data_IF_490368122534
#
_entry.id   IF_490368122534
#
_cell.length_a   1.000
_cell.length_b   1.000
_cell.length_c   1.000
_cell.angle_alpha   90.00
_cell.angle_beta   90.00
_cell.angle_gamma   90.00
#
_symmetry.space_group_name_H-M   'P 1'
#
loop_
_entity.id
_entity.type
_entity.pdbx_description
1 polymer ?
#
# COMPACT_ATOMS: atom_id res chain seq x y z
N UNK A 1 -16.48 27.27 -2.66
CA UNK A 1 -15.69 26.74 -3.33
C UNK A 1 -15.90 25.91 -4.49
N UNK A 2 -16.01 24.73 -3.82
CA UNK A 2 -15.77 23.15 -4.79
C UNK A 2 -16.42 23.42 -5.84
N UNK A 3 -18.09 24.12 -5.73
CA UNK A 3 -19.23 24.04 -6.76
C UNK A 3 -18.22 24.86 -7.82
N UNK A 4 -18.18 26.06 -7.45
CA UNK A 4 -17.76 27.09 -8.15
C UNK A 4 -16.30 26.85 -8.95
N UNK A 5 -15.25 25.29 -7.90
CA UNK A 5 -14.15 24.95 -8.84
C UNK A 5 -14.74 23.89 -10.07
N UNK A 6 -15.18 23.02 -9.48
CA UNK A 6 -16.20 22.13 -10.48
C UNK A 6 -16.29 22.71 -11.94
N UNK A 7 -17.35 24.21 -11.30
CA UNK A 7 -17.74 24.69 -12.97
C UNK A 7 -16.70 25.35 -13.48
N UNK A 8 -15.83 26.14 -12.77
CA UNK A 8 -14.83 26.45 -13.59
C UNK A 8 -14.29 25.20 -14.48
N UNK A 9 -13.22 23.96 -13.69
CA UNK A 9 -12.86 23.35 -14.32
C UNK A 9 -13.52 22.21 -15.64
N UNK A 10 -15.07 22.67 -15.57
CA UNK A 10 -16.08 22.02 -16.76
C UNK A 10 -15.85 23.06 -17.77
N UNK A 11 -15.64 24.63 -17.31
CA UNK A 11 -15.84 25.06 -18.65
C UNK A 11 -14.28 24.81 -19.41
N UNK A 12 -13.55 24.34 -18.89
CA UNK A 12 -12.11 23.42 -19.46
C UNK A 12 -12.07 22.16 -20.25
N UNK A 13 -13.41 21.83 -20.46
CA UNK A 13 -13.66 20.31 -20.78
C UNK A 13 -13.13 19.06 -19.61
N UNK A 14 -12.39 19.53 -18.33
CA UNK A 14 -12.09 18.70 -17.28
C UNK A 14 -13.88 18.17 -16.94
N UNK A 15 -13.74 16.96 -16.57
CA UNK A 15 -14.91 16.01 -16.09
C UNK A 15 -14.32 15.11 -14.57
N UNK A 16 -14.96 14.91 -14.04
CA UNK A 16 -15.56 14.37 -12.43
C UNK A 16 -14.74 12.90 -12.82
N UNK A 17 -13.87 12.29 -11.80
CA UNK A 17 -13.59 10.75 -12.81
C UNK A 17 -14.94 10.23 -11.62
N UNK A 18 -15.07 8.72 -12.00
CA UNK A 18 -15.64 7.69 -11.34
C UNK A 18 -14.86 7.18 -10.13
N UNK A 19 -13.56 7.06 -10.06
CA UNK A 19 -12.98 6.57 -9.41
C UNK A 19 -12.66 7.39 -8.02
N UNK A 20 -12.59 8.80 -8.29
CA UNK A 20 -13.01 9.84 -7.18
C UNK A 20 -13.32 10.97 -7.62
N UNK A 21 -14.18 11.13 -6.73
CA UNK A 21 -15.23 12.64 -7.68
C UNK A 21 -14.13 13.81 -7.54
N UNK A 22 -12.98 14.33 -6.91
CA UNK A 22 -12.60 15.21 -6.77
C UNK A 22 -11.44 15.09 -7.49
N UNK A 23 -11.16 14.08 -8.39
CA UNK A 23 -10.14 13.99 -9.36
C UNK A 23 -10.41 14.27 -10.59
N UNK A 24 -10.48 14.79 -11.43
CA UNK A 24 -10.85 15.64 -12.76
C UNK A 24 -9.79 15.51 -13.69
N UNK A 25 -10.53 14.86 -15.10
CA UNK A 25 -9.72 14.49 -15.74
C UNK A 25 -10.07 15.23 -17.37
N UNK A 26 -9.39 15.38 -18.74
CA UNK A 26 -9.59 15.95 -19.85
C UNK A 26 -8.68 15.30 -20.81
N UNK A 27 -9.44 14.82 -21.87
CA UNK A 27 -8.28 14.14 -23.11
C UNK A 27 -7.55 15.49 -23.75
N UNK A 28 -6.25 15.28 -23.37
CA UNK A 28 -5.49 15.80 -24.52
C UNK A 28 -4.43 15.30 -25.37
N UNK A 29 -4.79 14.84 -26.50
CA UNK A 29 -4.33 13.82 -27.66
C UNK A 29 -4.41 12.77 -27.50
N UNK A 30 -3.30 12.10 -27.27
CA UNK A 30 -3.32 10.60 -27.03
C UNK A 30 -3.26 10.69 -25.21
N UNK A 31 -3.57 11.66 -24.43
CA UNK A 31 -3.33 11.18 -22.93
C UNK A 31 -4.39 11.73 -22.41
N UNK A 32 -4.27 11.83 -21.11
CA UNK A 32 -5.58 12.53 -19.99
C UNK A 32 -4.21 13.59 -19.32
N UNK A 33 -4.94 14.76 -18.94
CA UNK A 33 -4.75 15.95 -18.26
C UNK A 33 -5.71 15.24 -16.38
N UNK A 34 -4.58 15.53 -15.57
CA UNK A 34 -5.25 15.24 -14.60
C UNK A 34 -5.55 16.74 -13.10
N UNK A 35 -6.40 16.86 -12.51
CA UNK A 35 -6.33 17.74 -11.98
C UNK A 35 -6.58 16.71 -10.22
N UNK A 36 -6.36 16.80 -9.09
CA UNK A 36 -6.26 15.90 -8.01
C UNK A 36 -6.77 17.65 -6.83
N UNK A 37 -7.95 17.71 -6.59
CA UNK A 37 -8.40 18.73 -5.54
C UNK A 37 -8.45 18.32 -4.28
N UNK A 38 -7.81 18.90 -2.91
CA UNK A 38 -7.71 18.62 -1.68
C UNK A 38 -7.84 19.69 -0.53
N UNK A 39 -9.27 20.04 -0.68
CA UNK A 39 -9.53 21.56 0.21
C UNK A 39 -9.28 22.61 -0.89
N UNK A 40 -8.27 22.88 -0.32
CA UNK A 40 -7.24 24.18 -1.35
C UNK A 40 -6.28 23.76 -2.18
N UNK A 41 -5.59 22.62 -1.97
CA UNK A 41 -4.99 22.70 -2.78
C UNK A 41 -5.02 21.85 -3.97
N UNK A 42 -4.07 22.01 -5.08
CA UNK A 42 -4.76 21.55 -6.71
C UNK A 42 -3.10 20.93 -6.73
N UNK A 43 -3.21 19.55 -7.25
CA UNK A 43 -2.49 19.02 -7.98
C UNK A 43 -2.28 18.41 -9.27
N UNK A 44 -1.84 19.27 -10.31
CA UNK A 44 -2.46 19.32 -11.89
C UNK A 44 -1.15 18.36 -12.63
N UNK A 45 -1.23 17.66 -13.39
CA UNK A 45 -0.65 16.84 -14.11
C UNK A 45 -1.46 16.46 -15.44
N UNK A 46 -0.01 17.46 -16.49
CA UNK A 46 -0.27 17.84 -17.48
C UNK A 46 0.85 18.12 -17.93
N UNK A 47 0.48 18.30 -19.87
CA UNK A 47 1.99 19.03 -20.14
C UNK A 47 2.44 20.29 -19.99
N UNK A 48 1.11 20.94 -20.24
CA UNK A 48 1.54 22.35 -20.06
C UNK A 48 0.65 23.06 -18.78
N UNK A 49 1.11 22.46 -17.79
CA UNK A 49 0.08 23.00 -16.20
C UNK A 49 0.15 24.59 -16.43
N UNK A 50 0.72 24.85 -17.09
CA UNK A 50 0.91 27.02 -17.01
C UNK A 50 -0.78 27.28 -17.58
N UNK A 51 -0.88 26.29 -18.78
CA UNK A 51 -2.31 26.81 -19.42
C UNK A 51 -3.13 26.59 -18.42
N UNK A 52 -3.47 25.77 -17.86
CA UNK A 52 -4.58 25.62 -16.78
C UNK A 52 -4.79 26.39 -15.74
N UNK A 53 -3.04 26.83 -14.95
CA UNK A 53 -3.21 27.94 -13.74
C UNK A 53 -3.85 29.65 -15.07
N UNK A 54 -2.63 29.54 -15.69
CA UNK A 54 -3.35 30.75 -16.25
C UNK A 54 -4.84 31.10 -16.79
N UNK A 55 -5.49 29.83 -16.90
CA UNK A 55 -7.18 30.13 -17.07
C UNK A 55 -7.83 30.04 -15.57
N UNK A 56 -7.43 29.43 -15.03
CA UNK A 56 -8.07 29.64 -13.29
C UNK A 56 -7.60 31.45 -13.01
N UNK A 57 -6.70 31.75 -13.13
CA UNK A 57 -6.38 33.24 -12.82
C UNK A 57 -6.90 34.38 -13.46
N UNK A 58 -7.03 33.78 -14.82
CA UNK A 58 -7.09 34.78 -16.02
C UNK A 58 -8.67 35.07 -15.89
N UNK A 59 -9.61 33.93 -16.48
CA UNK A 59 -10.94 33.76 -16.81
C UNK A 59 -11.48 33.50 -15.63
N UNK A 60 -11.54 32.85 -14.60
CA UNK A 60 -11.70 32.02 -13.18
C UNK A 60 -11.29 33.16 -12.16
N UNK A 61 -10.68 34.15 -12.05
CA UNK A 61 -10.61 34.79 -11.16
C UNK A 61 -9.75 34.37 -9.91
N UNK A 62 -9.41 33.09 -9.56
CA UNK A 62 -8.76 32.92 -8.86
C UNK A 62 -7.20 33.23 -8.37
N UNK A 63 -6.84 33.37 -7.17
CA UNK A 63 -5.54 33.92 -6.88
C UNK A 63 -4.81 32.58 -6.41
N UNK A 64 -4.07 31.93 -6.85
CA UNK A 64 -3.30 30.81 -6.59
C UNK A 64 -2.39 31.24 -5.96
N UNK A 65 -1.94 30.54 -5.24
CA UNK A 65 -0.48 30.54 -4.15
C UNK A 65 0.46 29.31 -4.52
N UNK A 66 1.59 29.59 -4.57
CA UNK A 66 2.72 28.26 -4.30
C UNK A 66 2.54 27.62 -5.87
N UNK A 67 2.39 28.36 -6.70
CA UNK A 67 2.69 27.56 -8.23
C UNK A 67 3.51 27.20 -8.89
N UNK A 68 4.00 25.95 -8.96
CA UNK A 68 5.16 26.04 -9.66
C UNK A 68 5.49 24.12 -9.64
N UNK A 69 6.67 23.67 -9.96
CA UNK A 69 6.77 22.09 -9.69
C UNK A 69 6.24 21.72 -8.10
N UNK A 70 5.92 20.56 -8.38
CA UNK A 70 5.45 19.77 -6.87
C UNK A 70 6.69 19.77 -6.17
N UNK A 71 6.81 20.08 -4.76
CA UNK A 71 7.66 19.66 -3.82
C UNK A 71 7.27 19.50 -2.02
N UNK A 72 5.86 19.61 -2.13
CA UNK A 72 5.55 19.46 -0.73
C UNK A 72 3.64 19.40 -1.47
N UNK A 73 2.90 18.42 -1.24
CA UNK A 73 1.71 17.85 -1.19
C UNK A 73 1.35 16.85 0.03
N UNK A 74 0.18 16.94 0.68
CA UNK A 74 -0.45 16.42 1.46
C UNK A 74 0.34 15.31 2.43
N UNK A 75 1.50 16.51 2.66
CA UNK A 75 2.61 15.62 4.27
C UNK A 75 3.50 14.96 3.63
N UNK A 76 4.09 14.79 2.18
CA UNK A 76 4.90 14.55 1.34
C UNK A 76 5.68 15.66 0.54
N UNK A 77 6.53 15.39 0.80
CA UNK A 77 7.92 15.94 0.05
C UNK A 77 8.02 15.18 -1.35
N UNK A 78 8.14 15.87 -2.55
CA UNK A 78 8.48 15.56 -3.85
C UNK A 78 10.12 15.84 -4.20
N UNK A 79 10.51 15.32 -4.70
CA UNK A 79 11.54 15.67 -4.88
C UNK A 79 12.31 14.38 -6.57
N UNK A 80 13.39 14.95 -7.23
CA UNK A 80 13.81 14.09 -8.21
C UNK A 80 15.35 13.99 -8.23
N UNK A 81 15.37 12.64 -7.96
CA UNK A 81 16.58 11.64 -7.69
C UNK A 81 17.86 12.08 -8.55
N UNK A 82 19.21 11.45 -8.43
CA UNK A 82 20.05 11.89 -9.29
C UNK A 82 19.81 10.71 -10.26
N UNK A 83 18.75 9.74 -10.58
CA UNK A 83 18.15 9.25 -12.17
C UNK A 83 17.36 9.69 -12.71
N UNK A 84 16.93 10.97 -12.01
CA UNK A 84 16.10 12.11 -12.83
C UNK A 84 14.65 11.45 -12.42
N UNK A 85 14.77 10.15 -11.45
CA UNK A 85 12.84 9.37 -10.89
C UNK A 85 12.60 10.17 -10.25
N UNK A 86 11.02 10.83 -10.56
CA UNK A 86 10.47 11.28 -9.10
C UNK A 86 9.83 10.23 -7.89
N UNK A 87 10.82 11.16 -6.38
CA UNK A 87 10.23 10.42 -5.25
C UNK A 87 9.02 11.15 -4.14
N UNK A 88 8.66 10.53 -4.02
CA UNK A 88 8.26 11.06 -2.79
C UNK A 88 8.11 10.34 -1.41
N UNK A 89 8.57 11.39 -0.11
CA UNK A 89 8.53 11.25 1.16
C UNK A 89 8.09 11.28 2.13
N UNK A 90 7.30 11.27 3.24
CA UNK A 90 6.97 12.04 4.85
C UNK A 90 8.18 12.87 5.62
N UNK A 91 9.42 13.35 4.65
CA UNK A 91 10.44 13.56 5.51
C UNK A 91 9.82 14.66 6.66
N UNK A 92 9.52 15.93 6.28
CA UNK A 92 9.16 16.97 7.07
C UNK A 92 8.36 16.26 8.07
N UNK A 93 6.78 15.27 7.49
CA UNK A 93 6.74 14.91 8.59
C UNK A 93 6.72 13.76 9.67
N UNK A 94 7.98 13.01 9.02
CA UNK A 94 8.82 11.97 10.38
C UNK A 94 9.64 12.99 11.15
N UNK A 95 10.13 14.57 10.88
CA UNK A 95 11.12 15.16 11.73
C UNK A 95 9.62 16.22 12.42
N UNK A 96 8.95 16.76 12.16
CA UNK A 96 7.49 16.84 13.19
C UNK A 96 7.16 15.98 14.11
N UNK A 97 7.44 14.63 13.76
CA UNK A 97 7.19 13.50 14.75
C UNK A 97 8.12 13.57 16.13
N UNK A 98 9.64 13.28 15.36
CA UNK A 98 10.72 12.89 16.20
C UNK A 98 10.39 14.54 17.42
N UNK A 99 10.17 15.72 17.10
CA UNK A 99 10.31 16.82 17.80
C UNK A 99 8.98 16.86 18.62
N UNK A 100 7.71 16.37 18.32
CA UNK A 100 6.60 15.90 19.08
C UNK A 100 6.72 14.96 20.17
N UNK A 101 7.52 13.97 19.68
CA UNK A 101 8.33 12.35 20.56
C UNK A 101 8.94 14.00 22.00
N UNK A 102 9.91 14.23 21.01
CA UNK A 102 11.25 15.16 22.17
C UNK A 102 10.57 16.02 23.05
N UNK A 103 9.60 16.80 22.59
CA UNK A 103 8.70 17.92 23.54
C UNK A 103 7.68 17.36 24.43
N UNK A 104 7.30 15.34 24.28
CA UNK A 104 6.58 14.85 25.21
C UNK A 104 7.04 13.84 26.70
N UNK A 105 8.75 13.86 26.36
CA UNK A 105 9.33 12.85 26.73
C UNK A 105 10.70 13.47 27.32
N UNK A 106 10.87 14.53 26.90
CA UNK A 106 12.19 15.54 26.75
C UNK A 106 13.53 14.69 26.36
N UNK A 107 13.59 13.58 26.10
CA UNK A 107 14.22 13.40 24.72
C UNK A 107 14.31 12.79 23.63
N UNK A 108 14.86 12.75 22.36
CA UNK A 108 15.11 11.97 21.38
C UNK A 108 15.02 10.95 21.59
N UNK A 109 14.52 10.26 20.26
CA UNK A 109 14.20 8.43 20.27
C UNK A 109 15.19 7.80 20.63
N UNK A 110 15.58 6.53 20.84
CA UNK A 110 16.60 6.18 20.46
C UNK A 110 16.42 5.15 18.84
N UNK A 111 17.46 4.89 18.68
CA UNK A 111 17.45 4.62 17.50
C UNK A 111 17.56 3.31 17.18
N UNK A 112 16.76 2.61 16.43
CA UNK A 112 16.42 0.82 16.49
C UNK A 112 16.33 0.26 14.65
N UNK A 113 17.06 -0.58 14.25
CA UNK A 113 16.69 -0.85 13.30
C UNK A 113 15.32 -1.86 12.52
N UNK A 114 14.35 -1.87 13.37
CA UNK A 114 13.12 -2.56 13.17
C UNK A 114 12.10 -1.92 13.85
N UNK A 115 11.04 -2.02 13.33
CA UNK A 115 9.57 -1.11 14.27
C UNK A 115 9.60 -2.30 15.40
N UNK A 116 9.68 -3.60 15.48
CA UNK A 116 9.00 -3.90 16.43
C UNK A 116 10.62 -4.79 16.47
N UNK A 117 10.64 -6.29 17.25
CA UNK A 117 11.36 -6.98 17.69
C UNK A 117 11.10 -8.52 16.69
N UNK A 118 12.03 -9.39 16.51
CA UNK A 118 11.23 -10.24 15.88
C UNK A 118 10.50 -10.94 16.63
N UNK A 119 9.28 -11.58 16.17
CA UNK A 119 8.73 -12.54 16.67
C UNK A 119 7.92 -11.99 18.34
N UNK A 120 8.07 -10.77 18.44
CA UNK A 120 7.35 -9.99 19.40
C UNK A 120 5.91 -10.10 19.52
N UNK A 121 5.48 -10.20 20.96
CA UNK A 121 3.78 -10.66 21.04
C UNK A 121 3.45 -9.62 22.04
N UNK A 122 3.16 -8.02 21.58
CA UNK A 122 2.46 -6.82 22.84
C UNK A 122 1.43 -7.52 23.21
N UNK A 123 0.49 -8.42 22.63
CA UNK A 123 -0.71 -8.77 23.42
C UNK A 123 -0.40 -9.83 24.50
N UNK A 124 0.66 -10.32 25.04
CA UNK A 124 0.97 -10.96 25.84
C UNK A 124 1.62 -10.34 27.20
N UNK A 125 1.97 -8.89 26.68
CA UNK A 125 2.51 -7.54 27.66
C UNK A 125 1.59 -7.89 28.77
N UNK A 126 2.34 -8.00 30.11
CA UNK A 126 2.11 -7.87 31.54
C UNK A 126 2.12 -6.95 32.25
N UNK A 127 3.09 -5.74 31.89
CA UNK A 127 3.47 -4.64 32.63
C UNK A 127 2.64 -4.06 33.28
N UNK A 128 2.93 -2.98 33.79
CA UNK A 128 1.56 -1.73 34.82
C UNK A 128 0.91 -1.11 33.44
N UNK A 129 -0.46 -0.96 33.91
CA UNK A 129 -1.31 -0.32 32.95
C UNK A 129 -0.96 1.39 32.87
N UNK A 130 -1.03 1.87 31.62
CA UNK A 130 -0.72 3.54 31.83
C UNK A 130 -2.20 4.38 32.72
N UNK A 131 -1.71 5.42 33.15
CA UNK A 131 -2.65 6.53 33.68
C UNK A 131 -3.50 7.31 32.96
N UNK A 132 -4.25 7.56 33.19
CA UNK A 132 -4.75 8.86 31.94
C UNK A 132 -4.03 9.23 31.22
N UNK A 133 -3.19 10.41 31.42
CA UNK A 133 -2.13 10.92 30.90
C UNK A 133 -1.20 10.02 29.70
N UNK A 134 -1.08 8.98 30.15
CA UNK A 134 -0.04 8.06 29.87
C UNK A 134 -0.95 7.33 28.34
N UNK A 135 -2.18 7.27 29.03
CA UNK A 135 -3.26 6.51 27.43
C UNK A 135 -3.24 7.62 26.85
N UNK A 136 -3.40 9.00 26.92
CA UNK A 136 -3.05 9.80 26.22
C UNK A 136 -2.54 10.18 25.36
N UNK A 137 -0.96 10.13 25.49
CA UNK A 137 0.36 9.92 25.26
C UNK A 137 0.42 9.08 24.46
N UNK A 138 -0.23 7.74 24.39
CA UNK A 138 -0.62 6.48 23.73
C UNK A 138 -1.18 6.43 22.45
N UNK A 139 -2.25 7.16 22.68
CA UNK A 139 -3.07 7.19 21.88
C UNK A 139 -2.80 8.14 20.51
N UNK A 140 -2.38 9.35 20.99
CA UNK A 140 -1.37 10.48 20.27
C UNK A 140 -0.45 10.02 19.73
N UNK A 141 0.73 9.26 20.17
CA UNK A 141 1.80 8.47 18.90
C UNK A 141 1.04 7.62 18.22
N UNK A 142 -0.11 6.86 18.62
CA UNK A 142 -0.41 5.95 17.61
C UNK A 142 -1.18 6.13 16.15
N UNK A 143 -2.03 7.16 16.35
CA UNK A 143 -2.58 8.04 15.61
C UNK A 143 -1.83 8.83 14.46
N UNK A 144 -0.59 9.29 14.67
CA UNK A 144 0.21 9.81 14.61
C UNK A 144 1.48 8.84 13.36
N UNK A 145 1.42 7.89 14.20
CA UNK A 145 2.29 6.69 12.98
C UNK A 145 1.15 5.92 12.24
N UNK A 146 -0.16 5.95 12.13
CA UNK A 146 -1.24 5.62 11.40
C UNK A 146 -1.14 6.34 10.17
N UNK A 147 -0.68 8.06 10.59
CA UNK A 147 -0.84 8.86 9.38
C UNK A 147 0.50 8.78 8.65
N UNK A 148 1.22 8.35 9.27
CA UNK A 148 3.11 7.99 8.83
C UNK A 148 2.07 6.72 7.35
N UNK A 149 1.83 5.87 8.34
CA UNK A 149 1.46 4.77 7.07
C UNK A 149 0.89 5.36 5.96
N UNK A 150 -0.07 6.23 5.59
CA UNK A 150 -1.10 6.59 4.62
C UNK A 150 0.36 7.90 3.94
N UNK A 151 1.05 8.30 4.63
CA UNK A 151 2.11 8.60 3.97
C UNK A 151 3.12 8.08 2.96
N UNK A 152 3.20 6.54 3.08
CA UNK A 152 4.02 5.49 2.83
C UNK A 152 5.17 4.84 3.11
N UNK A 153 4.85 5.45 4.79
CA UNK A 153 5.40 4.38 5.73
C UNK A 153 5.35 3.03 6.30
N UNK A 154 4.88 2.03 5.23
CA UNK A 154 4.14 0.95 5.16
C UNK A 154 5.01 -0.09 5.30
N UNK A 155 6.37 0.25 5.71
CA UNK A 155 7.24 -0.56 6.73
C UNK A 155 6.72 -0.62 8.08
N UNK A 156 5.77 -0.14 8.66
CA UNK A 156 5.68 0.05 10.23
C UNK A 156 4.34 -0.19 10.22
N UNK A 157 3.44 -0.65 9.16
CA UNK A 157 2.19 -1.04 8.93
C UNK A 157 1.79 -2.31 10.34
N UNK A 158 2.46 -3.63 10.10
CA UNK A 158 2.17 -4.73 11.08
C UNK A 158 2.92 -4.21 12.54
N UNK A 159 3.59 -3.16 13.06
CA UNK A 159 3.61 -3.10 13.90
C UNK A 159 2.76 -1.99 14.33
N UNK A 160 2.06 -0.92 14.06
CA UNK A 160 1.32 -0.24 14.45
C UNK A 160 -0.17 -0.66 14.35
N UNK A 161 -0.60 -1.31 13.24
CA UNK A 161 -1.86 -2.29 13.55
C UNK A 161 -1.66 -2.88 15.04
N UNK A 162 -0.98 -3.97 14.82
CA UNK A 162 -0.98 -4.44 16.16
C UNK A 162 -0.89 -4.02 17.52
N UNK A 163 -0.26 -2.51 17.71
CA UNK A 163 -0.35 -1.81 18.71
C UNK A 163 -1.46 -0.56 19.06
N UNK A 164 -2.17 -1.11 18.13
CA UNK A 164 -3.55 0.14 17.80
C UNK A 164 -4.37 -1.27 18.36
N UNK A 165 -4.36 -2.19 18.72
CA UNK A 165 -5.79 -3.20 19.60
C UNK A 165 -5.75 -2.47 21.05
N UNK A 166 -4.55 -2.05 21.16
CA UNK A 166 -4.19 -1.40 23.15
C UNK A 166 -4.64 0.16 23.50
N UNK A 167 -5.29 0.51 22.55
CA UNK A 167 -5.26 2.17 22.24
C UNK A 167 -6.07 2.36 23.84
N UNK A 168 -7.41 1.46 23.91
CA UNK A 168 -8.17 1.70 25.57
C UNK A 168 -7.68 1.23 26.58
N UNK A 169 -6.82 0.51 26.60
CA UNK A 169 -5.94 0.11 27.98
C UNK A 169 -4.91 -0.57 27.35
N UNK A 170 -3.83 1.09 27.38
CA UNK A 170 -2.48 0.42 26.99
C UNK A 170 -1.51 0.26 28.10
N UNK A 171 -0.57 -0.52 28.46
CA UNK A 171 0.24 -1.03 29.51
C UNK A 171 1.63 -0.43 29.19
N UNK A 172 2.60 0.09 30.07
CA UNK A 172 4.41 0.43 29.76
C UNK A 172 4.97 0.32 28.89
N UNK A 173 4.64 -1.23 29.23
CA UNK A 173 5.53 -2.19 27.63
C UNK A 173 4.83 -2.26 25.86
N UNK A 174 3.71 -1.70 25.94
CA UNK A 174 2.73 -1.08 25.05
C UNK A 174 3.43 0.39 24.34
N UNK A 175 3.63 1.19 25.55
CA UNK A 175 4.11 2.73 25.23
C UNK A 175 6.23 2.38 24.84
N UNK A 176 6.57 1.44 25.39
CA UNK A 176 7.46 1.55 25.13
C UNK A 176 7.68 0.57 24.06
N UNK A 177 6.93 -0.17 22.82
CA UNK A 177 7.05 -0.24 22.02
C UNK A 177 7.08 0.44 20.84
N UNK A 178 5.80 1.35 21.56
CA UNK A 178 5.10 2.69 20.63
C UNK A 178 6.82 3.64 20.03
N UNK A 179 7.16 3.48 21.36
CA UNK A 179 8.70 4.61 21.19
C UNK A 179 9.66 4.08 20.45
N UNK A 180 9.69 2.65 20.18
CA UNK A 180 10.50 1.84 19.83
C UNK A 180 10.48 2.27 18.16
N UNK A 181 9.31 2.41 17.85
CA UNK A 181 8.59 2.44 16.10
C UNK A 181 9.25 3.98 15.86
N UNK A 182 9.25 4.66 16.73
CA UNK A 182 9.32 6.58 16.70
C UNK A 182 11.13 6.25 16.69
N UNK A 183 11.61 5.07 16.79
CA UNK A 183 13.32 5.60 17.09
C UNK A 183 13.65 4.90 16.05
N UNK A 184 12.48 3.63 15.48
CA UNK A 184 13.41 3.52 14.30
C UNK A 184 13.11 4.97 12.82
N UNK A 185 11.68 5.28 12.92
CA UNK A 185 11.40 6.01 12.03
C UNK A 185 12.60 7.52 12.17
N UNK A 186 13.41 7.69 13.41
CA UNK A 186 14.29 8.32 13.41
C UNK A 186 15.49 7.99 12.91
N UNK A 187 16.04 6.49 12.36
CA UNK A 187 17.05 6.19 12.02
C UNK A 187 16.82 6.34 10.19
N UNK A 188 15.68 5.82 9.73
CA UNK A 188 15.08 5.65 8.76
C UNK A 188 14.32 6.77 7.78
N UNK A 189 14.49 7.70 8.35
CA UNK A 189 13.76 9.10 8.34
C UNK A 189 13.46 9.44 6.65
N UNK A 190 14.31 9.57 5.88
CA UNK A 190 14.65 9.23 4.43
C UNK A 190 14.01 8.69 3.52
N UNK A 191 13.38 7.63 4.48
CA UNK A 191 13.13 6.39 3.51
C UNK A 191 11.82 6.88 2.58
N UNK A 192 12.14 6.62 1.00
CA UNK A 192 11.39 7.02 -0.15
C UNK A 192 11.27 6.25 -0.77
N UNK A 193 9.79 6.13 -1.43
CA UNK A 193 9.06 5.71 -2.45
C UNK A 193 9.69 6.43 -3.95
N UNK A 194 10.02 5.78 -4.79
CA UNK A 194 10.37 6.03 -6.00
C UNK A 194 9.34 5.87 -7.46
N UNK A 195 8.92 6.47 -8.03
CA UNK A 195 8.41 6.33 -9.14
C UNK A 195 8.44 6.27 -10.19
N UNK A 196 8.42 4.60 -10.65
CA UNK A 196 8.98 3.88 -11.26
C UNK A 196 8.03 3.09 -12.57
N UNK A 197 8.07 3.72 -13.62
CA UNK A 197 7.59 3.70 -14.83
C UNK A 197 7.73 2.40 -15.70
N UNK A 198 8.40 2.08 -15.37
CA UNK A 198 8.93 0.77 -16.11
C UNK A 198 8.44 -0.68 -16.06
N UNK A 199 7.63 -1.03 -16.62
CA UNK A 199 7.09 -2.56 -16.68
C UNK A 199 8.21 -3.36 -16.21
N UNK A 200 7.68 -4.32 -15.08
CA UNK A 200 8.47 -5.27 -14.91
C UNK A 200 8.54 -6.48 -15.78
N UNK A 201 9.62 -7.11 -16.06
CA UNK A 201 9.91 -8.27 -16.78
C UNK A 201 9.40 -9.36 -16.13
N UNK A 202 8.60 -10.41 -16.63
CA UNK A 202 8.18 -11.19 -16.11
C UNK A 202 8.16 -12.48 -16.84
N UNK A 203 8.51 -12.24 -18.26
CA UNK A 203 9.03 -13.00 -19.03
C UNK A 203 9.54 -14.62 -18.98
N UNK A 204 10.29 -14.56 -17.36
CA UNK A 204 10.97 -15.46 -17.03
C UNK A 204 10.38 -16.74 -16.01
N UNK A 205 8.99 -16.35 -15.85
CA UNK A 205 8.36 -17.10 -14.79
C UNK A 205 7.65 -17.96 -15.53
N UNK A 206 7.76 -18.89 -15.67
CA UNK A 206 6.53 -19.91 -16.15
C UNK A 206 5.48 -20.36 -15.26
N UNK A 207 4.16 -19.90 -15.84
CA UNK A 207 2.99 -19.98 -15.65
C UNK A 207 2.30 -20.93 -16.11
N UNK A 208 1.90 -22.34 -15.65
CA UNK A 208 1.34 -23.25 -16.97
C UNK A 208 -0.26 -22.84 -16.75
N UNK A 209 -0.49 -23.33 -18.51
CA UNK A 209 -1.77 -22.88 -19.00
C UNK A 209 -2.76 -23.97 -18.66
N UNK A 210 -4.02 -23.87 -17.86
CA UNK A 210 -5.04 -24.78 -18.15
C UNK A 210 -6.28 -24.29 -18.68
N UNK A 211 -7.28 -25.31 -19.17
CA UNK A 211 -8.23 -25.27 -19.71
C UNK A 211 -9.47 -24.69 -18.47
N UNK A 212 -9.59 -23.37 -18.29
CA UNK A 212 -10.78 -23.32 -17.14
C UNK A 212 -12.11 -23.37 -18.06
N UNK A 213 -12.44 -23.51 -19.60
CA UNK A 213 -13.39 -23.30 -19.66
C UNK A 213 -14.24 -24.88 -19.55
N UNK A 214 -13.25 -25.71 -18.90
CA UNK A 214 -13.87 -27.26 -18.79
C UNK A 214 -14.40 -27.30 -17.63
N UNK A 215 -14.15 -26.48 -16.35
CA UNK A 215 -14.03 -26.44 -15.47
C UNK A 215 -15.57 -25.89 -15.00
N UNK A 216 -16.17 -26.07 -13.60
CA UNK A 216 -17.46 -25.05 -13.07
C UNK A 216 -17.38 -24.04 -13.46
N UNK A 217 -16.26 -22.70 -13.74
CA UNK A 217 -16.32 -21.77 -14.12
C UNK A 217 -16.78 -21.61 -15.12
N UNK A 218 -17.11 -22.38 -16.24
CA UNK A 218 -16.91 -22.27 -17.71
C UNK A 218 -15.95 -21.13 -18.52
N UNK A 219 -16.79 -20.29 -19.20
CA UNK A 219 -16.26 -19.32 -20.06
C UNK A 219 -16.75 -17.75 -19.07
N UNK A 220 -16.33 -17.56 -17.50
CA UNK A 220 -16.34 -16.71 -16.95
C UNK A 220 -15.39 -15.71 -17.31
N UNK A 221 -15.64 -14.12 -17.53
CA UNK A 221 -14.82 -13.11 -17.69
C UNK A 221 -14.96 -11.93 -16.96
N UNK A 222 -14.19 -11.26 -16.74
CA UNK A 222 -13.98 -9.98 -15.81
C UNK A 222 -15.03 -8.80 -16.11
N UNK A 223 -16.15 -8.67 -15.35
CA UNK A 223 -17.39 -7.34 -15.61
C UNK A 223 -16.57 -6.04 -15.77
N UNK A 224 -16.84 -5.78 -16.71
CA UNK A 224 -15.89 -4.58 -16.66
C UNK A 224 -17.12 -3.21 -16.14
N UNK A 225 -16.76 -1.82 -15.46
CA UNK A 225 -17.52 -1.51 -15.44
C UNK A 225 -18.05 -0.17 -16.35
N UNK A 226 -19.71 0.54 -16.24
CA UNK A 226 -20.38 0.46 -17.02
C UNK A 226 -19.31 2.47 -17.46
N UNK A 227 -19.56 2.99 -18.46
CA UNK A 227 -19.15 4.18 -18.98
C UNK A 227 -17.30 4.77 -18.75
N UNK A 228 -16.71 3.44 -18.98
CA UNK A 228 -15.32 3.50 -19.13
C UNK A 228 -15.13 4.42 -19.97
N UNK A 229 -13.80 5.50 -19.50
CA UNK A 229 -13.16 6.45 -21.12
C UNK A 229 -12.37 5.57 -21.67
N UNK A 230 -12.12 5.90 -22.67
CA UNK A 230 -11.13 5.07 -23.69
C UNK A 230 -9.52 5.19 -22.82
N UNK A 231 -9.03 4.12 -23.23
CA UNK A 231 -7.52 4.18 -22.08
C UNK A 231 -6.72 4.83 -22.95
N UNK A 232 -5.87 5.70 -22.44
CA UNK A 232 -5.15 6.51 -23.11
C UNK A 232 -3.77 6.45 -22.59
N UNK A 233 -2.48 6.42 -23.35
CA UNK A 233 -0.91 6.86 -22.89
C UNK A 233 -0.78 5.37 -22.69
N UNK A 234 0.48 4.99 -21.75
CA UNK A 234 1.06 3.97 -22.11
C UNK A 234 1.10 2.80 -21.02
N UNK A 235 0.45 1.39 -21.14
CA UNK A 235 0.34 0.81 -20.73
C UNK A 235 0.96 0.08 -19.27
N UNK A 236 0.30 -0.03 -18.47
CA UNK A 236 1.03 -0.36 -16.97
C UNK A 236 0.36 -1.60 -16.64
N UNK A 237 1.29 -2.17 -15.62
CA UNK A 237 1.53 -3.58 -15.37
C UNK A 237 1.01 -4.01 -14.26
N UNK A 238 -0.15 -4.00 -13.06
CA UNK A 238 -0.49 -4.41 -11.63
C UNK A 238 -0.10 -5.13 -10.93
N UNK A 239 0.52 -5.35 -10.41
CA UNK A 239 1.58 -6.73 -9.38
C UNK A 239 0.93 -6.42 -7.92
N UNK A 240 1.05 -7.59 -7.05
CA UNK A 240 0.01 -7.48 -6.24
C UNK A 240 0.85 -8.92 -5.40
N UNK A 241 1.60 -8.59 -3.59
CA UNK A 241 2.31 -9.54 -2.74
C UNK A 241 1.24 -10.00 -2.04
N UNK A 242 0.99 -11.20 -1.35
CA UNK A 242 0.09 -11.87 -0.22
C UNK A 242 1.07 -12.60 0.34
N UNK A 243 0.43 -12.11 1.66
CA UNK A 243 1.01 -13.16 2.74
C UNK A 243 -0.07 -13.64 3.74
N UNK A 244 0.14 -14.27 4.80
CA UNK A 244 -0.56 -14.76 5.98
C UNK A 244 0.32 -15.14 6.94
N UNK A 245 0.52 -13.97 8.10
CA UNK A 245 0.73 -15.08 9.02
C UNK A 245 -0.27 -15.24 10.37
N UNK A 246 -0.19 -16.85 9.92
CA UNK A 246 -1.02 -17.65 10.98
C UNK A 246 -0.35 -17.49 12.94
N UNK A 247 -1.78 -17.29 13.54
CA UNK A 247 -1.84 -17.10 14.85
C UNK A 247 -0.48 -16.41 15.05
N UNK A 248 -0.46 -15.01 14.00
CA UNK A 248 0.28 -13.57 15.13
C UNK A 248 -0.31 -13.22 16.09
N UNK A 249 -1.38 -13.23 16.47
CA UNK A 249 -1.76 -12.63 17.89
C UNK A 249 -2.42 -14.06 18.24
N UNK A 250 -1.54 -14.88 19.40
CA UNK A 250 -1.84 -15.75 20.20
C UNK A 250 -2.58 -16.44 21.26
N UNK A 251 -2.85 -14.89 21.94
CA UNK A 251 -4.45 -14.96 22.52
C UNK A 251 -5.56 -15.24 21.94
N UNK A 252 -5.88 -14.47 20.76
CA UNK A 252 -6.71 -15.01 19.79
C UNK A 252 -6.91 -15.72 18.86
N UNK A 253 -6.15 -16.61 18.98
CA UNK A 253 -5.36 -17.16 17.28
C UNK A 253 -5.55 -16.40 16.33
N UNK A 254 -5.46 -15.11 15.84
CA UNK A 254 -6.34 -14.62 14.97
C UNK A 254 -4.66 -14.32 13.96
N UNK A 255 -4.66 -14.49 12.65
CA UNK A 255 -3.97 -14.74 11.42
C UNK A 255 -3.65 -12.81 11.80
N UNK A 256 -2.60 -12.51 10.90
CA UNK A 256 -2.64 -11.51 9.90
C UNK A 256 -2.46 -11.33 8.77
N UNK A 257 -3.41 -10.52 7.88
CA UNK A 257 -3.10 -10.55 5.94
C UNK A 257 -2.23 -9.33 6.06
N UNK A 258 -1.03 -9.69 5.06
CA UNK A 258 -0.31 -8.43 4.37
C UNK A 258 -0.35 -8.48 2.62
N UNK A 259 -1.09 -7.49 2.27
CA UNK A 259 -0.74 -7.22 0.87
C UNK A 259 -0.45 -6.11 0.59
N UNK A 260 0.25 -5.80 -0.70
CA UNK A 260 1.34 -4.81 -1.33
C UNK A 260 0.91 -5.16 -2.71
N UNK A 261 0.75 -3.64 -3.12
CA UNK A 261 0.27 -3.72 -4.52
C UNK A 261 0.73 -2.50 -4.98
N UNK A 262 1.52 -3.20 -6.44
CA UNK A 262 2.32 -2.59 -7.19
C UNK A 262 1.97 -2.14 -8.80
N UNK A 263 1.80 -0.37 -9.15
CA UNK A 263 1.92 -0.10 -10.75
C UNK A 263 3.34 -0.37 -11.03
N UNK A 264 3.60 -0.62 -11.97
CA UNK A 264 4.76 -1.41 -12.53
C UNK A 264 5.90 -2.00 -11.86
N UNK A 265 6.63 -1.11 -11.35
CA UNK A 265 7.70 -0.92 -10.13
C UNK A 265 7.32 -0.05 -9.03
N UNK A 266 6.43 0.88 -8.67
CA UNK A 266 5.93 2.00 -7.88
C UNK A 266 5.02 0.98 -6.85
N UNK A 267 5.31 0.52 -5.62
CA UNK A 267 4.29 0.42 -4.37
C UNK A 267 3.05 1.66 -4.14
N UNK A 268 2.03 1.48 -4.40
CA UNK A 268 0.92 2.68 -4.02
C UNK A 268 -0.15 1.74 -3.58
N UNK A 269 -0.64 1.00 -3.08
CA UNK A 269 -1.51 0.62 -2.24
C UNK A 269 -0.71 -0.50 -1.22
N UNK A 270 -1.39 -0.67 0.04
CA UNK A 270 -0.62 -1.41 1.65
C UNK A 270 -1.38 -1.62 2.14
N UNK A 271 -1.84 -2.89 2.82
CA UNK A 271 -2.38 -3.77 3.61
C UNK A 271 -2.10 -4.68 4.76
N UNK A 272 -2.28 -4.29 6.16
CA UNK A 272 -2.11 -5.29 7.28
C UNK A 272 -3.01 -4.87 7.91
N UNK A 273 -3.90 -6.14 8.42
CA UNK A 273 -4.83 -6.09 9.31
C UNK A 273 -5.41 -8.05 9.55
N UNK A 274 -5.66 -7.55 10.51
CA UNK A 274 -5.42 -8.89 11.69
C UNK A 274 -7.09 -9.88 10.58
N UNK A 275 -7.03 -10.88 10.76
CA UNK A 275 -8.54 -11.46 10.28
C UNK A 275 -9.50 -11.76 10.71
N UNK A 276 -10.95 -11.59 10.89
CA UNK A 276 -12.03 -11.62 11.44
C UNK A 276 -12.39 -13.21 11.55
N UNK A 277 -11.81 -13.92 10.99
CA UNK A 277 -11.61 -15.24 11.65
C UNK A 277 -10.36 -16.41 11.74
N UNK A 278 -10.41 -17.21 12.66
CA UNK A 278 -9.56 -17.92 13.40
C UNK A 278 -9.26 -19.17 12.20
N UNK A 279 -8.19 -19.29 11.76
CA UNK A 279 -7.88 -20.38 11.06
C UNK A 279 -7.03 -21.24 11.51
N UNK A 280 -7.44 -22.55 11.24
CA UNK A 280 -6.20 -23.89 11.99
C UNK A 280 -5.23 -24.06 11.12
N UNK A 281 -5.09 -23.59 10.44
CA UNK A 281 -3.87 -23.97 9.81
C UNK A 281 -3.39 -22.77 8.62
N UNK A 282 -2.09 -22.41 7.89
CA UNK A 282 -1.72 -21.79 7.56
C UNK A 282 -2.45 -21.89 5.71
N UNK A 283 -2.78 -23.12 5.48
CA UNK A 283 -3.64 -22.60 4.25
C UNK A 283 -4.92 -22.25 4.17
N UNK A 284 -5.89 -22.00 5.47
CA UNK A 284 -7.02 -21.52 5.42
C UNK A 284 -6.27 -19.60 5.39
N UNK A 285 -5.20 -19.22 6.38
CA UNK A 285 -4.90 -18.00 6.59
C UNK A 285 -4.28 -17.73 5.48
N UNK A 286 -3.93 -18.25 4.48
CA UNK A 286 -3.30 -17.27 3.12
C UNK A 286 -4.72 -17.50 1.80
N UNK A 287 -5.59 -18.43 2.03
CA UNK A 287 -6.90 -18.50 1.07
C UNK A 287 -7.80 -17.02 1.83
N UNK A 288 -7.48 -16.89 2.69
CA UNK A 288 -8.34 -15.31 3.30
C UNK A 288 -7.37 -14.73 2.34
N UNK A 289 -6.44 -14.24 3.01
CA UNK A 289 -5.06 -13.12 2.38
C UNK A 289 -5.41 -12.79 1.12
N UNK A 290 -5.28 -14.20 0.16
CA UNK A 290 -5.32 -14.03 -1.44
C UNK A 290 -7.30 -14.25 -1.60
N UNK A 291 -8.07 -14.34 -1.25
CA UNK A 291 -9.13 -13.79 -1.86
C UNK A 291 -9.60 -12.05 -1.29
N UNK A 292 -8.83 -11.83 -0.38
CA UNK A 292 -8.55 -10.10 0.06
C UNK A 292 -7.81 -9.36 -1.13
N UNK A 293 -6.96 -9.85 -1.69
CA UNK A 293 -6.08 -9.58 -2.19
C UNK A 293 -6.70 -9.47 -3.62
N UNK A 294 -7.41 -10.29 -4.03
CA UNK A 294 -8.41 -10.76 -5.57
C UNK A 294 -9.58 -9.29 -5.25
N UNK A 295 -10.21 -9.22 -4.29
CA UNK A 295 -11.04 -8.19 -4.48
C UNK A 295 -10.52 -6.80 -4.65
N UNK A 296 -9.23 -6.27 -4.22
CA UNK A 296 -8.52 -5.34 -3.88
C UNK A 296 -7.50 -5.18 -4.98
N UNK A 297 -7.45 -6.39 -5.96
CA UNK A 297 -6.79 -6.60 -7.28
C UNK A 297 -8.28 -5.34 -8.00
N UNK A 298 -9.41 -6.57 -8.28
CA UNK A 298 -10.65 -5.66 -8.86
C UNK A 298 -10.94 -4.42 -8.94
N UNK A 299 -10.98 -3.84 -7.55
CA UNK A 299 -11.16 -2.81 -7.55
C UNK A 299 -10.00 -1.80 -7.87
N UNK A 300 -8.50 -2.00 -7.64
CA UNK A 300 -8.01 -1.47 -7.88
C UNK A 300 -7.71 -1.46 -9.47
N UNK A 301 -7.94 -2.33 -10.71
CA UNK A 301 -8.07 -2.00 -11.78
C UNK A 301 -9.54 -1.86 -12.02
N UNK A 302 -10.34 -1.52 -11.63
CA UNK A 302 -11.90 -0.14 -11.96
C UNK A 302 -11.63 1.13 -11.78
N UNK A 303 -10.66 1.36 -10.71
CA UNK A 303 -9.60 2.49 -10.73
C UNK A 303 -9.08 3.06 -11.65
N UNK A 304 -8.02 1.93 -11.93
CA UNK A 304 -7.16 2.47 -13.27
C UNK A 304 -7.92 2.85 -14.36
N UNK A 305 -8.37 2.30 -14.57
CA UNK A 305 -9.86 2.11 -15.73
C UNK A 305 -10.39 3.49 -15.50
N UNK A 306 -11.28 3.75 -14.84
CA UNK A 306 -11.51 5.25 -14.34
C UNK A 306 -11.02 6.18 -14.81
N UNK A 307 -9.86 6.24 -14.41
CA UNK A 307 -8.73 7.00 -15.09
C UNK A 307 -8.40 6.97 -16.31
N UNK A 308 -8.90 6.14 -16.82
CA UNK A 308 -8.56 6.02 -18.19
C UNK A 308 -6.77 5.29 -18.96
N UNK A 309 -6.26 4.60 -17.67
CA UNK A 309 -5.02 4.60 -17.65
C UNK A 309 -5.39 2.97 -18.40
N UNK A 310 -4.19 2.41 -19.66
CA UNK A 310 -4.34 0.94 -20.09
C UNK A 310 -3.78 0.41 -19.31
N UNK A 311 -4.15 -0.84 -19.17
CA UNK A 311 -3.44 -2.11 -18.28
C UNK A 311 -3.41 -3.39 -19.10
N UNK A 312 -2.31 -4.02 -18.17
CA UNK A 312 -2.04 -5.24 -19.28
C UNK A 312 -3.41 -6.08 -18.76
N UNK A 313 -3.70 -7.10 -19.59
CA UNK A 313 -4.56 -8.05 -19.50
C UNK A 313 -4.92 -8.94 -17.85
N UNK A 314 -3.57 -9.14 -17.69
CA UNK A 314 -3.69 -9.61 -16.62
C UNK A 314 -2.55 -9.17 -15.20
N UNK A 315 -3.29 -8.97 -14.11
CA UNK A 315 -2.07 -8.89 -13.03
C UNK A 315 -1.68 -10.24 -12.49
N UNK A 316 -0.37 -10.03 -12.43
CA UNK A 316 0.47 -11.09 -11.88
C UNK A 316 0.43 -11.13 -9.56
N UNK A 317 -0.05 -11.88 -9.13
CA UNK A 317 -0.44 -12.04 -7.83
C UNK A 317 0.60 -13.25 -7.19
N UNK A 318 1.47 -12.61 -6.17
CA UNK A 318 2.82 -14.07 -5.92
C UNK A 318 2.49 -13.82 -4.25
N UNK A 319 2.44 -14.68 -4.42
CA UNK A 319 2.77 -15.57 -2.42
C UNK A 319 3.18 -16.88 -2.66
N UNK A 320 3.70 -17.44 -1.02
CA UNK A 320 4.77 -18.22 -0.73
C UNK A 320 4.29 -19.58 -0.53
N UNK A 321 3.22 -19.81 -0.39
CA UNK A 321 2.22 -20.74 0.01
C UNK A 321 1.62 -21.59 -1.15
N UNK A 322 2.99 -22.81 -1.69
CA UNK A 322 2.83 -23.64 -2.77
C UNK A 322 1.15 -24.79 -2.69
N UNK A 323 1.17 -24.60 -1.39
CA UNK A 323 -0.78 -25.51 -1.75
C UNK A 323 -1.77 -24.51 -2.23
N UNK A 324 -1.69 -23.50 -1.31
CA UNK A 324 -2.86 -22.59 -1.94
C UNK A 324 -2.77 -22.43 -3.64
N UNK A 325 -1.28 -21.91 -3.65
CA UNK A 325 -1.14 -21.69 -5.37
C UNK A 325 -1.74 -23.08 -6.34
N UNK A 326 -1.05 -23.88 -5.72
CA UNK A 326 -1.16 -25.14 -7.16
C UNK A 326 -3.16 -25.28 -6.55
N UNK A 327 -3.71 -25.17 -5.03
CA UNK A 327 -4.89 -25.42 -5.66
C UNK A 327 -6.24 -24.33 -5.91
N UNK A 328 -5.26 -23.14 -6.33
CA UNK A 328 -5.90 -21.95 -7.33
C UNK A 328 -6.01 -22.08 -8.31
N UNK A 329 -4.71 -22.31 -8.77
CA UNK A 329 -4.10 -22.68 -10.44
C UNK A 329 -4.86 -23.94 -11.34
N UNK A 330 -4.84 -25.22 -10.40
CA UNK A 330 -5.12 -26.10 -11.19
C UNK A 330 -6.63 -26.45 -11.15
N UNK A 331 -7.14 -26.26 -12.83
CA UNK A 331 -9.07 -26.39 -12.29
C UNK A 331 -9.95 -27.80 -11.87
N UNK A 332 -9.24 -28.62 -11.95
CA UNK A 332 -9.52 -30.23 -11.01
C UNK A 332 -9.20 -29.90 -9.45
N UNK A 333 -8.38 -29.02 -9.08
CA UNK A 333 -8.18 -29.31 -7.49
C UNK A 333 -9.56 -28.91 -6.57
N UNK A 334 -9.22 -30.12 -5.61
CA UNK A 334 -10.69 -30.05 -4.52
C UNK A 334 -10.00 -29.41 -3.62
N UNK A 335 -11.20 -28.67 -2.97
CA UNK A 335 -11.10 -28.25 -2.08
C UNK A 335 -11.03 -28.66 -0.99
N UNK A 336 -9.96 -28.92 0.20
CA UNK A 336 -9.40 -29.89 1.54
C UNK A 336 -10.28 -29.27 2.35
N UNK A 337 -10.64 -27.86 2.91
CA UNK A 337 -11.63 -27.43 3.58
C UNK A 337 -12.70 -26.65 3.74
N UNK A 338 -13.69 -27.18 4.16
CA UNK A 338 -15.32 -27.29 3.20
C UNK A 338 -15.29 -25.68 3.95
N UNK A 339 -14.64 -25.07 5.61
CA UNK A 339 -15.15 -23.47 5.35
C UNK A 339 -14.51 -22.71 5.17
N UNK A 340 -13.21 -23.35 3.84
CA UNK A 340 -12.81 -21.96 2.89
C UNK A 340 -13.35 -21.91 1.50
N UNK A 341 -14.80 -22.38 1.67
CA UNK A 341 -14.76 -22.46 0.12
C UNK A 341 -15.14 -21.10 -0.44
N UNK A 342 -15.32 -19.87 0.12
CA UNK A 342 -15.63 -18.92 -0.78
C UNK A 342 -14.66 -18.10 -1.01
N UNK A 343 -13.79 -17.89 -0.49
CA UNK A 343 -12.32 -18.20 -0.50
C UNK A 343 -11.51 -18.46 -1.64
N UNK A 344 -11.99 -19.90 -1.72
CA UNK A 344 -11.15 -21.26 -2.63
C UNK A 344 -11.66 -20.76 -3.65
N UNK A 345 -13.18 -20.54 -4.04
CA UNK A 345 -13.87 -20.74 -5.30
C UNK A 345 -13.79 -18.94 -5.81
N UNK A 346 -13.76 -17.80 -4.79
CA UNK A 346 -13.62 -16.70 -5.30
C UNK A 346 -12.17 -16.09 -5.83
N UNK A 347 -11.05 -16.72 -5.21
CA UNK A 347 -9.59 -16.40 -5.90
C UNK A 347 -9.46 -17.64 -7.45
N UNK A 348 -10.26 -18.60 -7.74
CA UNK A 348 -9.67 -19.22 -8.66
C UNK A 348 -11.23 -18.88 -9.64
N UNK A 349 -12.09 -18.42 -9.60
CA UNK A 349 -13.08 -17.74 -10.45
C UNK A 349 -12.14 -16.57 -11.17
N UNK A 350 -11.48 -15.57 -10.53
CA UNK A 350 -10.98 -14.78 -10.93
C UNK A 350 -9.38 -15.29 -11.74
N UNK A 351 -9.09 -16.15 -11.45
CA UNK A 351 -7.94 -16.63 -11.99
C UNK A 351 -8.85 -17.61 -13.57
N UNK A 352 -9.80 -17.80 -13.29
CA UNK A 352 -10.99 -18.29 -14.50
C UNK A 352 -10.90 -16.91 -15.58
N UNK A 353 -11.37 -16.00 -14.84
CA UNK A 353 -12.03 -15.21 -15.61
C UNK A 353 -10.27 -14.47 -16.32
N UNK A 354 -9.22 -14.95 -16.05
CA UNK A 354 -8.28 -13.94 -17.05
C UNK A 354 -7.68 -12.87 -16.06
N UNK A 355 -8.37 -12.62 -15.15
CA UNK A 355 -8.34 -11.46 -14.21
C UNK A 355 -6.45 -11.33 -13.71
N UNK A 356 -5.86 -12.50 -13.16
CA UNK A 356 -4.81 -12.23 -12.59
C UNK A 356 -3.96 -14.11 -12.58
N UNK A 357 -3.05 -14.10 -12.44
CA UNK A 357 -2.41 -15.34 -12.26
C UNK A 357 -1.57 -15.50 -10.80
N UNK A 358 -1.63 -16.54 -10.03
CA UNK A 358 -1.27 -16.52 -9.05
C UNK A 358 -0.01 -17.59 -9.10
N UNK A 359 1.24 -17.03 -8.75
CA UNK A 359 2.50 -17.18 -9.06
C UNK A 359 3.38 -17.63 -7.33
N UNK A 360 3.97 -18.74 -7.02
CA UNK A 360 5.09 -18.80 -6.17
C UNK A 360 6.71 -18.32 -6.29
N UNK A 361 6.47 -17.80 -4.86
CA UNK A 361 7.81 -17.02 -4.60
C UNK A 361 8.31 -17.59 -3.30
N UNK A 362 9.46 -18.07 -2.81
CA UNK A 362 10.37 -18.16 -1.78
C UNK A 362 9.92 -16.85 -0.54
N UNK A 363 9.44 -17.46 0.53
CA UNK A 363 9.25 -16.47 1.86
C UNK A 363 9.99 -15.31 1.71
N UNK A 364 11.28 -15.59 1.55
CA UNK A 364 12.54 -14.66 1.76
C UNK A 364 12.69 -13.67 0.81
N UNK A 365 11.96 -13.76 -0.16
CA UNK A 365 12.03 -12.42 -1.02
C UNK A 365 10.41 -11.95 -1.79
N UNK A 366 8.99 -12.49 -0.64
CA UNK A 366 7.79 -11.94 -0.28
C UNK A 366 7.80 -10.89 0.43
N UNK A 367 7.72 -9.71 -0.30
CA UNK A 367 7.77 -7.74 0.77
C UNK A 367 6.45 -8.11 1.09
N UNK A 368 5.75 -8.63 0.74
CA UNK A 368 4.54 -8.82 1.98
C UNK A 368 4.40 -9.37 3.00
N UNK A 369 5.52 -10.14 3.55
CA UNK A 369 6.05 -10.17 5.00
C UNK A 369 6.57 -8.88 6.11
N UNK A 370 6.64 -8.52 5.43
CA UNK A 370 6.92 -7.04 6.20
C UNK A 370 5.24 -6.57 6.75
N UNK A 371 3.92 -6.81 6.08
CA UNK A 371 2.87 -6.10 6.39
C UNK A 371 1.99 -7.34 7.16
N UNK A 372 2.68 -8.72 7.41
CA UNK A 372 2.09 -9.74 8.18
C UNK A 372 2.59 -9.95 9.46
N UNK A 373 3.75 -10.13 9.37
CA UNK A 373 4.99 -10.49 10.42
C UNK A 373 5.72 -9.48 11.01
N UNK A 374 6.00 -9.46 12.27
CA UNK A 374 7.47 -8.17 13.03
C UNK A 374 8.44 -8.99 12.71
N UNK A 375 9.08 -8.07 12.06
CA UNK A 375 10.59 -8.78 11.21
C UNK A 375 11.44 -8.13 11.86
N UNK A 376 12.61 -8.55 11.75
CA UNK A 376 14.03 -7.83 12.40
C UNK A 376 14.55 -7.60 10.75
N UNK A 377 15.82 -6.38 10.55
CA UNK A 377 16.08 -5.56 9.61
C UNK A 377 16.87 -6.73 8.83
N UNK A 378 17.77 -7.51 9.49
CA UNK A 378 18.38 -8.71 8.67
C UNK A 378 17.86 -9.28 7.65
N UNK A 379 16.63 -9.80 7.86
CA UNK A 379 15.56 -10.58 7.04
C UNK A 379 15.16 -10.39 5.83
N UNK A 380 14.69 -8.58 5.47
CA UNK A 380 13.90 -7.94 5.05
C UNK A 380 14.64 -6.59 4.43
N UNK A 381 16.04 -6.63 4.69
CA UNK A 381 16.73 -5.35 4.31
C UNK A 381 16.55 -5.82 2.51
N UNK A 382 16.69 -6.89 2.09
CA UNK A 382 16.88 -6.82 0.27
C UNK A 382 15.82 -6.47 -0.13
N UNK A 383 14.70 -6.88 0.71
CA UNK A 383 13.24 -6.88 -0.02
C UNK A 383 13.09 -4.84 0.08
N UNK A 384 13.24 -4.35 1.49
CA UNK A 384 12.89 -3.41 1.54
C UNK A 384 13.62 -2.15 1.02
N UNK A 385 14.57 -2.82 0.67
CA UNK A 385 16.20 -1.83 0.10
C UNK A 385 15.64 -1.07 -1.60
N UNK A 386 14.99 -1.81 -2.19
CA UNK A 386 14.15 -1.72 -3.34
C UNK A 386 13.07 -1.12 -3.17
N UNK A 387 12.09 -1.17 -2.20
CA UNK A 387 11.09 -0.16 -2.43
C UNK A 387 11.08 1.21 -1.22
N UNK A 388 11.83 1.31 -0.44
CA UNK A 388 11.96 2.25 0.17
C UNK A 388 13.23 2.97 0.47
N UNK A 389 14.19 2.10 0.93
CA UNK A 389 15.33 2.59 1.21
C UNK A 389 16.66 2.51 0.21
N UNK A 390 15.96 3.44 -0.96
CA UNK A 390 16.99 3.65 -2.37
C UNK A 390 18.26 4.73 -2.26
N UNK A 391 18.08 5.88 -0.98
CA UNK A 391 19.10 7.00 -1.23
C UNK A 391 19.04 6.85 0.62
N UNK A 392 20.42 7.70 1.00
CA UNK A 392 20.66 7.67 2.30
C UNK A 392 20.02 6.93 3.17
N UNK A 393 19.38 6.10 3.58
CA UNK A 393 18.98 4.75 4.77
C UNK A 393 19.84 3.39 4.28
N UNK A 394 20.78 3.83 3.09
CA UNK A 394 21.18 2.14 2.51
C UNK A 394 22.76 2.72 2.37
N UNK A 395 23.23 3.68 2.89
CA UNK A 395 24.90 3.67 2.82
C UNK A 395 25.32 2.95 3.76
N UNK A 396 24.52 2.96 5.08
CA UNK A 396 25.48 1.92 5.85
C UNK A 396 24.93 0.73 6.54
N UNK A 397 24.12 0.19 5.54
CA UNK A 397 23.21 -1.43 5.39
C UNK A 397 24.15 -2.35 5.66
N UNK A 398 25.31 -2.40 5.13
CA UNK A 398 26.06 -3.31 4.69
C UNK A 398 27.15 -3.22 5.99
N UNK A 399 27.59 -2.46 6.55
CA UNK A 399 28.36 -2.54 7.15
C UNK A 399 28.01 -3.17 8.95
N UNK A 400 27.22 -3.09 9.54
CA UNK A 400 26.98 -3.09 10.72
C UNK A 400 25.98 -4.84 10.97
N UNK A 401 27.00 -5.71 11.54
CA UNK A 401 25.98 -6.87 12.51
C UNK A 401 25.81 -6.22 13.30
N UNK A 402 24.69 -6.62 13.67
CA UNK A 402 23.55 -6.46 14.85
C UNK A 402 24.30 -7.92 16.25
#
# INVERSE_FOLDING_TARGET
WHEHLADSLRQMDFKSTKAEEDIWMRRKGNTYEYIASYVDDLCIVAKDPNEIIAHLEKSCRYKLKGTGPISFHLGCDYFTDKDGIMCYAPRKYIDKLITDYTQMFGVKPKQYWSPLEHGDHPEVDNSEELDEPGIKKYQSMIGSLQWAISLGRFDISTAVMTLSSFRVSPRKGHLQRAKRIYGYLTKFKDSTIRIRTDIPDYSNIECPQYEWEKSVYGDTKEILPEDLPEPLGKEVQLTSYVDANLFHDIITGRSVTGILHLVNKTPFDWYSKKQSTVETATYGSEFTAARLAVDQIISNRHILRYLGVPLKETTYMFGDNKSVIDSSMIPHAKLHKRHNFLSFHRVREAIAAKLLKFIFIPSIINPADILSKHWGYQQVKTTLKTLLFYEGDTTNLFDQSE
#
